data_IF_007645409654
#
_entry.id   IF_007645409654
#
_cell.length_a   1.000
_cell.length_b   1.000
_cell.length_c   1.000
_cell.angle_alpha   90.00
_cell.angle_beta   90.00
_cell.angle_gamma   90.00
#
_symmetry.space_group_name_H-M   'P 1'
#
loop_
_entity.id
_entity.type
_entity.pdbx_description
1 polymer ?
#
# COMPACT_ATOMS: atom_id res chain seq x y z
N UNK A 1 -8.77 7.74 -32.38
CA UNK A 1 -9.70 8.44 -32.50
C UNK A 1 -10.99 7.91 -31.28
N UNK A 2 -10.86 8.81 -30.21
CA UNK A 2 -11.62 8.44 -29.01
C UNK A 2 -12.99 8.72 -28.97
N UNK A 3 -13.85 7.77 -29.15
CA UNK A 3 -15.59 7.72 -28.97
C UNK A 3 -15.89 8.39 -27.37
N UNK A 4 -15.62 9.72 -27.55
CA UNK A 4 -16.40 10.37 -26.17
C UNK A 4 -17.92 9.95 -26.38
N UNK A 5 -18.70 9.58 -25.57
CA UNK A 5 -20.04 9.50 -25.17
C UNK A 5 -20.97 8.76 -25.62
N UNK A 6 -20.87 7.43 -25.37
CA UNK A 6 -21.87 6.77 -25.82
C UNK A 6 -22.05 6.16 -24.14
N UNK A 7 -23.71 6.39 -23.96
CA UNK A 7 -23.45 5.92 -22.24
C UNK A 7 -24.30 4.75 -22.42
N UNK A 8 -23.45 3.81 -21.66
CA UNK A 8 -23.02 2.11 -21.42
C UNK A 8 -23.98 1.81 -20.77
N UNK A 9 -25.05 0.97 -21.12
CA UNK A 9 -25.78 0.53 -20.54
C UNK A 9 -25.43 -0.68 -19.57
N UNK A 10 -25.80 -0.48 -17.94
CA UNK A 10 -25.02 -1.40 -17.48
C UNK A 10 -26.46 -2.48 -16.55
N UNK A 11 -26.99 -3.71 -16.59
CA UNK A 11 -27.52 -4.29 -16.18
C UNK A 11 -26.84 -5.37 -15.15
N UNK A 12 -27.68 -5.52 -14.16
CA UNK A 12 -27.55 -6.40 -13.12
C UNK A 12 -28.14 -7.37 -12.95
N UNK A 13 -28.47 -8.90 -13.28
CA UNK A 13 -29.29 -9.71 -13.03
C UNK A 13 -28.89 -11.20 -12.50
N UNK A 14 -29.66 -11.14 -11.90
CA UNK A 14 -29.30 -12.57 -10.72
C UNK A 14 -27.96 -12.66 -10.51
N UNK A 15 -27.61 -11.58 -9.47
CA UNK A 15 -26.24 -11.49 -9.46
C UNK A 15 -24.76 -11.63 -10.37
N UNK A 16 -24.90 -11.27 -11.56
CA UNK A 16 -24.01 -11.21 -12.71
C UNK A 16 -24.69 -9.60 -13.28
N UNK A 17 -23.38 -9.23 -13.36
CA UNK A 17 -22.71 -7.52 -14.02
C UNK A 17 -22.46 -7.83 -15.37
N UNK A 18 -23.67 -7.57 -16.51
CA UNK A 18 -23.19 -7.48 -17.65
C UNK A 18 -23.19 -5.87 -18.32
N UNK A 19 -22.00 -5.60 -18.96
CA UNK A 19 -21.94 -3.98 -19.86
C UNK A 19 -21.53 -3.90 -20.97
N UNK A 20 -22.85 -2.92 -21.55
CA UNK A 20 -22.97 -3.14 -22.92
C UNK A 20 -22.08 -2.58 -23.62
N UNK A 21 -21.37 -3.43 -24.53
CA UNK A 21 -20.30 -3.11 -25.76
C UNK A 21 -19.05 -4.10 -25.04
N UNK A 22 -19.19 -4.77 -23.77
CA UNK A 22 -18.36 -5.62 -23.52
C UNK A 22 -19.11 -7.41 -23.73
N UNK A 23 -17.87 -7.94 -23.78
CA UNK A 23 -18.54 -9.50 -24.00
C UNK A 23 -18.60 -10.09 -22.98
N UNK A 24 -17.52 -9.54 -21.66
CA UNK A 24 -17.20 -10.46 -20.70
C UNK A 24 -18.76 -10.15 -19.62
N UNK A 25 -19.03 -10.88 -18.54
CA UNK A 25 -19.59 -11.05 -17.48
C UNK A 25 -19.23 -10.97 -16.40
N UNK A 26 -19.84 -10.60 -15.24
CA UNK A 26 -18.68 -10.43 -14.45
C UNK A 26 -19.65 -10.92 -12.79
N UNK A 27 -19.16 -11.56 -12.13
CA UNK A 27 -20.14 -12.28 -11.00
C UNK A 27 -19.47 -11.54 -9.40
N UNK A 28 -20.18 -11.12 -8.73
CA UNK A 28 -19.04 -10.89 -7.62
C UNK A 28 -18.61 -12.14 -7.03
N UNK A 29 -17.34 -11.67 -6.54
CA UNK A 29 -16.29 -12.41 -5.57
C UNK A 29 -16.35 -12.46 -4.85
N UNK A 30 -17.07 -12.87 -3.98
CA UNK A 30 -17.82 -13.43 -2.11
C UNK A 30 -16.84 -14.30 -1.86
N UNK A 31 -16.43 -15.38 -3.08
CA UNK A 31 -16.08 -16.54 -2.80
C UNK A 31 -14.36 -16.85 -2.20
N UNK A 32 -14.16 -15.35 -2.47
CA UNK A 32 -12.65 -15.38 -2.45
C UNK A 32 -12.15 -13.93 -2.07
N UNK A 33 -11.18 -13.93 -1.02
CA UNK A 33 -10.82 -12.63 -0.22
C UNK A 33 -9.78 -11.78 -0.97
N UNK A 34 -10.06 -10.66 -1.10
CA UNK A 34 -8.72 -9.57 -1.51
C UNK A 34 -7.77 -9.60 -0.30
N UNK A 35 -6.99 -9.67 -0.58
CA UNK A 35 -5.51 -9.41 -0.03
C UNK A 35 -4.55 -8.45 -0.69
N UNK A 36 -4.44 -7.17 0.36
CA UNK A 36 -3.99 -6.40 0.08
C UNK A 36 -2.93 -6.79 1.04
N UNK A 37 -1.38 -5.83 0.56
CA UNK A 37 -0.05 -5.45 1.41
C UNK A 37 0.35 -4.59 1.35
N UNK A 38 0.24 -3.37 2.37
CA UNK A 38 1.13 -2.37 2.64
C UNK A 38 1.80 -1.57 3.16
N UNK A 39 2.69 -0.93 2.91
CA UNK A 39 4.10 -0.57 3.42
C UNK A 39 4.57 1.33 3.44
N UNK A 40 5.11 1.37 4.24
CA UNK A 40 5.64 3.32 3.75
C UNK A 40 4.24 3.63 5.05
N UNK A 41 3.92 3.21 6.16
CA UNK A 41 3.23 3.57 6.69
C UNK A 41 3.72 4.68 7.23
N UNK A 42 2.66 5.73 7.70
CA UNK A 42 3.33 6.96 8.34
C UNK A 42 1.93 7.71 9.52
N UNK A 43 2.24 8.18 10.48
CA UNK A 43 1.36 8.55 11.40
C UNK A 43 0.95 10.07 10.80
N UNK A 44 0.01 10.78 10.43
CA UNK A 44 -0.44 11.76 9.96
C UNK A 44 -1.60 12.32 11.09
N UNK A 45 -1.56 13.42 12.14
CA UNK A 45 -1.73 14.02 12.81
C UNK A 45 -2.52 15.77 12.24
N UNK A 46 -3.81 15.75 12.72
CA UNK A 46 -4.53 16.89 12.33
C UNK A 46 -5.81 16.87 13.05
N UNK A 47 -6.81 17.73 12.40
CA UNK A 47 -7.96 18.24 13.17
C UNK A 47 -9.41 17.72 12.05
N UNK A 48 -10.14 17.40 12.47
CA UNK A 48 -11.67 16.67 11.47
C UNK A 48 -12.77 17.27 12.22
N UNK A 49 -13.29 18.38 11.69
CA UNK A 49 -14.95 18.80 12.16
C UNK A 49 -15.68 17.46 12.49
N UNK A 50 -16.41 16.57 13.09
CA UNK A 50 -17.42 16.05 14.00
C UNK A 50 -18.70 16.73 14.29
N UNK A 51 -19.87 16.62 14.03
CA UNK A 51 -21.16 17.31 14.43
C UNK A 51 -20.64 18.48 15.03
N UNK A 52 -20.16 19.57 14.41
CA UNK A 52 -19.83 20.94 14.45
C UNK A 52 -18.88 21.45 15.41
N UNK A 53 -17.76 19.90 15.78
CA UNK A 53 -16.96 20.15 16.79
C UNK A 53 -15.48 19.81 15.78
N UNK A 54 -14.20 20.54 16.59
CA UNK A 54 -13.19 20.52 16.16
C UNK A 54 -12.50 19.49 16.84
N UNK A 55 -12.40 18.39 16.29
CA UNK A 55 -11.41 17.46 17.10
C UNK A 55 -10.51 16.94 16.70
N UNK A 56 -9.41 16.29 17.50
CA UNK A 56 -7.93 15.93 16.90
C UNK A 56 -8.26 14.75 16.27
N UNK A 57 -8.15 14.55 14.66
CA UNK A 57 -7.67 13.15 14.07
C UNK A 57 -6.58 12.95 13.83
N UNK A 58 -6.43 11.50 14.11
CA UNK A 58 -4.76 10.50 13.68
C UNK A 58 -5.44 9.70 12.54
N UNK A 59 -4.50 9.78 11.65
CA UNK A 59 -4.93 8.97 10.44
C UNK A 59 -3.45 8.47 9.97
N UNK A 60 -3.17 7.07 9.71
CA UNK A 60 -2.38 6.67 9.15
C UNK A 60 -2.47 6.42 7.57
N UNK A 61 -1.63 6.81 7.33
CA UNK A 61 -1.33 6.37 5.49
C UNK A 61 -0.30 5.53 5.26
N UNK A 62 -0.51 5.13 4.10
CA UNK A 62 0.49 4.44 3.23
C UNK A 62 0.26 4.19 1.82
N UNK A 63 0.68 3.25 1.29
CA UNK A 63 0.86 2.84 0.04
C UNK A 63 0.44 1.00 0.09
N UNK A 64 -0.23 0.78 -0.46
CA UNK A 64 -0.89 -1.11 -0.90
C UNK A 64 -0.99 -1.31 -2.14
N UNK A 65 -0.51 -2.20 -1.96
CA UNK A 65 -0.52 -3.20 -3.22
C UNK A 65 -1.18 -4.67 -2.90
N UNK A 66 -2.15 -4.98 -4.35
CA UNK A 66 -2.99 -6.49 -3.94
C UNK A 66 -1.71 -7.87 -4.42
N UNK A 67 -1.59 -8.32 -2.95
CA UNK A 67 -0.99 -9.53 -3.69
C UNK A 67 -1.63 -10.31 -4.20
N UNK A 68 -0.24 -10.40 -5.56
CA UNK A 68 -0.81 -11.18 -6.54
C UNK A 68 -1.96 -11.30 -7.45
N UNK A 69 -2.73 -10.54 -7.17
CA UNK A 69 -4.45 -10.18 -7.67
C UNK A 69 -3.90 -8.55 -8.16
N UNK A 70 -4.82 -8.63 -9.57
CA UNK A 70 -5.05 -7.33 -9.91
C UNK A 70 -6.14 -6.49 -9.75
N UNK A 71 -6.16 -4.97 -9.36
CA UNK A 71 -7.20 -4.23 -9.44
C UNK A 71 -7.71 -3.51 -10.88
N UNK A 72 -9.08 -3.29 -11.29
CA UNK A 72 -9.26 -2.94 -12.44
C UNK A 72 -10.34 -2.58 -12.64
N UNK A 73 -10.72 -0.68 -13.30
CA UNK A 73 -12.23 -0.53 -13.68
C UNK A 73 -12.75 -1.08 -14.92
N UNK A 74 -13.47 -1.73 -14.69
CA UNK A 74 -14.37 -1.77 -15.98
C UNK A 74 -14.67 -1.72 -17.53
N UNK A 75 -14.55 -0.54 -17.17
CA UNK A 75 -14.56 0.90 -18.47
C UNK A 75 -13.53 1.18 -19.12
N UNK A 76 -12.36 1.58 -18.04
CA UNK A 76 -11.34 1.99 -18.28
C UNK A 76 -9.85 1.07 -18.02
N UNK A 77 -8.98 1.36 -19.58
CA UNK A 77 -7.67 0.69 -19.59
C UNK A 77 -6.78 0.92 -18.67
N UNK A 78 -6.58 0.07 -16.95
CA UNK A 78 -5.27 0.12 -16.22
C UNK A 78 -5.84 -0.65 -15.39
N UNK A 79 -4.30 -1.01 -14.92
CA UNK A 79 -4.24 -1.68 -13.47
C UNK A 79 -4.15 -1.08 -11.97
N UNK A 80 -4.21 -0.49 -11.06
CA UNK A 80 -3.88 -0.21 -10.00
C UNK A 80 -2.27 -0.75 -9.84
N UNK A 81 -1.64 -0.20 -10.08
CA UNK A 81 -0.04 -0.14 -9.45
C UNK A 81 0.16 0.39 -8.30
N UNK A 82 -0.41 0.99 -7.43
CA UNK A 82 -0.66 1.66 -6.47
C UNK A 82 -1.73 1.92 -5.63
N UNK A 83 -1.96 1.86 -4.56
CA UNK A 83 -3.44 2.18 -3.79
C UNK A 83 -3.25 3.03 -2.38
N UNK A 84 -3.29 4.25 -2.67
CA UNK A 84 -3.15 4.91 -1.70
C UNK A 84 -4.05 4.31 -0.09
N UNK A 85 -3.41 3.83 0.66
CA UNK A 85 -4.13 3.50 1.97
C UNK A 85 -4.07 4.88 2.73
N UNK A 86 -5.40 4.74 3.77
CA UNK A 86 -5.80 5.36 4.89
C UNK A 86 -6.45 4.87 5.79
N UNK A 87 -5.70 4.49 6.90
CA UNK A 87 -5.96 3.88 8.08
C UNK A 87 -6.70 4.87 9.06
N UNK A 88 -8.19 5.02 9.46
CA UNK A 88 -8.89 5.90 10.41
C UNK A 88 -9.43 4.79 11.72
N UNK A 89 -9.41 5.23 12.74
CA UNK A 89 -10.30 4.86 13.96
C UNK A 89 -11.64 5.01 13.86
N UNK A 90 -12.43 4.07 13.67
CA UNK A 90 -14.31 3.99 14.16
C UNK A 90 -14.46 4.58 15.42
N UNK A 91 -15.82 5.73 15.42
CA UNK A 91 -16.18 6.22 16.91
C UNK A 91 -16.08 5.03 17.84
N UNK A 92 -16.32 5.34 19.01
CA UNK A 92 -16.66 4.30 19.86
C UNK A 92 -17.76 4.12 20.33
N UNK A 93 -18.12 2.78 20.19
CA UNK A 93 -19.44 2.08 20.31
C UNK A 93 -19.22 1.12 19.33
N UNK A 94 -18.81 1.10 18.19
CA UNK A 94 -18.90 0.29 16.96
C UNK A 94 -17.98 -0.94 17.74
N UNK A 95 -18.79 -2.76 16.97
CA UNK A 95 -18.53 -3.40 17.40
C UNK A 95 -16.75 -3.89 16.64
N UNK A 96 -16.19 -4.55 17.21
CA UNK A 96 -14.28 -4.90 16.47
C UNK A 96 -14.38 -5.22 15.60
N UNK A 97 -15.25 -4.84 14.86
CA UNK A 97 -14.76 -4.83 12.95
C UNK A 97 -14.03 -4.11 12.47
N UNK A 98 -13.59 -4.61 11.14
CA UNK A 98 -12.72 -3.19 10.35
C UNK A 98 -13.68 -3.53 8.94
N UNK A 99 -13.36 -2.43 8.95
CA UNK A 99 -14.09 -2.18 7.30
C UNK A 99 -12.84 -1.45 6.16
N UNK A 100 -13.59 -2.04 5.23
CA UNK A 100 -12.68 -1.63 3.90
C UNK A 100 -13.09 -1.28 3.00
N UNK A 101 -12.91 0.04 2.75
CA UNK A 101 -13.70 1.52 1.91
C UNK A 101 -12.35 0.79 0.21
N UNK A 102 -12.92 0.91 -0.93
CA UNK A 102 -12.12 0.81 -2.38
C UNK A 102 -12.62 1.83 -2.92
N UNK A 103 -11.81 2.58 -3.46
CA UNK A 103 -12.58 3.70 -4.43
C UNK A 103 -11.53 4.00 -5.56
N UNK A 104 -11.64 5.00 -6.43
CA UNK A 104 -11.15 5.64 -7.38
C UNK A 104 -11.24 7.18 -7.24
N UNK A 105 -10.16 7.73 -6.87
CA UNK A 105 -10.52 9.32 -6.95
C UNK A 105 -10.13 10.03 -8.81
N UNK A 106 -11.83 9.90 -9.09
CA UNK A 106 -11.76 10.95 -10.32
C UNK A 106 -11.40 11.94 -10.89
N UNK A 107 -10.29 13.17 -8.88
CA UNK A 107 -10.19 14.17 -9.50
C UNK A 107 -9.47 14.68 -10.46
N UNK A 108 -9.51 15.69 -11.55
CA UNK A 108 -8.42 15.79 -12.15
C UNK A 108 -6.85 16.48 -11.52
N UNK A 109 -6.18 15.13 -11.36
CA UNK A 109 -4.88 15.79 -11.06
C UNK A 109 -4.15 14.61 -9.71
N UNK A 110 -5.16 14.46 -9.60
CA UNK A 110 -4.56 12.80 -8.73
C UNK A 110 -3.92 11.97 -10.13
N UNK A 111 -2.76 10.94 -9.68
CA UNK A 111 -1.83 10.61 -10.23
C UNK A 111 -2.52 9.72 -10.87
N UNK A 112 -2.71 9.18 -12.52
CA UNK A 112 -3.06 8.19 -13.01
C UNK A 112 -3.43 6.57 -12.33
N UNK A 113 -4.71 7.20 -12.52
CA UNK A 113 -5.00 5.55 -11.42
C UNK A 113 -5.92 5.79 -10.70
N UNK A 114 -5.34 7.15 -9.45
CA UNK A 114 -6.23 7.33 -8.34
C UNK A 114 -6.65 6.48 -7.75
N UNK A 115 -6.63 4.67 -7.00
CA UNK A 115 -7.13 4.21 -6.34
C UNK A 115 -6.50 4.43 -4.76
N UNK A 116 -7.59 4.13 -4.19
CA UNK A 116 -7.94 4.35 -2.60
C UNK A 116 -8.30 3.27 -1.70
N UNK A 117 -7.27 3.01 -0.97
CA UNK A 117 -7.98 1.95 0.31
C UNK A 117 -8.53 2.67 1.78
N UNK A 118 -9.90 2.76 2.10
CA UNK A 118 -9.57 3.69 3.59
C UNK A 118 -10.60 1.99 4.10
N UNK A 119 -9.46 1.78 5.66
CA UNK A 119 -9.71 1.34 6.46
C UNK A 119 -10.43 1.75 7.91
N UNK A 120 -11.30 1.27 8.20
CA UNK A 120 -11.82 1.78 9.22
C UNK A 120 -12.01 0.83 10.56
N UNK A 121 -11.27 1.08 11.45
CA UNK A 121 -10.84 0.08 12.75
C UNK A 121 -11.65 0.12 14.03
N UNK A 122 -11.43 -0.81 14.70
CA UNK A 122 -11.73 -0.49 16.52
C UNK A 122 -10.44 0.12 16.43
N UNK A 123 -10.58 0.98 17.74
CA UNK A 123 -9.85 2.30 18.89
C UNK A 123 -8.75 1.61 18.97
N UNK A 124 -9.08 0.18 19.71
CA UNK A 124 -8.01 -0.54 20.10
C UNK A 124 -7.25 -1.07 19.37
N UNK A 125 -7.67 -1.32 17.99
CA UNK A 125 -6.67 -1.77 16.91
C UNK A 125 -5.79 -0.94 16.54
N UNK A 126 -6.23 0.19 16.18
CA UNK A 126 -5.86 1.23 15.66
C UNK A 126 -4.90 1.52 16.72
N UNK A 127 -4.93 1.86 18.17
CA UNK A 127 -3.67 2.32 19.13
C UNK A 127 -2.84 1.26 19.26
N UNK A 128 -2.99 -0.27 18.93
CA UNK A 128 -1.79 -1.21 18.77
C UNK A 128 -1.37 -1.08 18.02
N UNK A 129 -1.48 -0.48 16.89
CA UNK A 129 -1.04 -0.38 15.68
C UNK A 129 0.00 0.74 15.49
N UNK A 130 -0.82 2.01 15.94
CA UNK A 130 -0.15 2.82 16.39
C UNK A 130 1.31 2.83 17.40
N UNK A 131 1.20 2.31 18.33
CA UNK A 131 2.67 2.34 19.37
C UNK A 131 3.05 1.12 18.40
N UNK A 132 2.65 0.44 17.90
CA UNK A 132 4.14 -0.75 17.40
C UNK A 132 4.61 -0.21 15.79
N UNK A 133 3.89 0.92 15.63
CA UNK A 133 4.44 1.87 14.27
C UNK A 133 5.05 2.57 14.67
N UNK A 134 4.44 3.43 15.71
CA UNK A 134 5.66 4.59 16.45
C UNK A 134 7.35 3.22 16.89
N UNK A 135 7.07 2.37 17.43
CA UNK A 135 8.28 1.56 17.93
C UNK A 135 8.93 0.87 16.76
N UNK A 136 8.58 0.91 15.47
CA UNK A 136 9.08 0.59 14.29
C UNK A 136 9.65 -1.06 14.12
N UNK A 137 8.14 -1.08 14.43
CA UNK A 137 7.39 -2.91 14.75
C UNK A 137 6.52 -3.45 13.85
N UNK A 138 6.01 -1.91 13.18
CA UNK A 138 4.68 -2.24 12.14
C UNK A 138 5.20 -1.30 11.14
N UNK A 139 5.95 -2.19 9.72
CA UNK A 139 6.47 -1.30 8.38
C UNK A 139 5.32 -2.07 7.18
N UNK A 140 5.19 -2.68 7.58
CA UNK A 140 4.40 -3.79 6.31
C UNK A 140 3.61 -4.32 7.55
N UNK A 141 1.99 -3.69 6.76
CA UNK A 141 0.32 -4.50 7.27
C UNK A 141 0.26 -5.51 5.85
N UNK A 142 -0.26 -6.15 5.99
CA UNK A 142 -0.64 -7.13 5.70
C UNK A 142 -2.64 -7.72 5.70
N UNK A 143 -3.47 -7.96 5.41
CA UNK A 143 -5.13 -7.53 5.03
C UNK A 143 -5.60 -8.86 4.76
N UNK A 144 -6.85 -9.45 5.21
CA UNK A 144 -7.35 -10.25 3.84
C UNK A 144 -9.15 -9.81 4.31
N UNK A 145 -9.97 -9.63 3.22
CA UNK A 145 -10.88 -8.56 3.14
C UNK A 145 -12.13 -9.61 2.21
N UNK A 146 -13.23 -10.04 2.64
CA UNK A 146 -14.25 -10.12 1.46
C UNK A 146 -14.77 -8.85 0.76
N UNK A 147 -14.86 -9.10 0.21
CA UNK A 147 -15.12 -7.67 -0.74
C UNK A 147 -16.63 -7.42 -1.92
N UNK A 148 -16.94 -6.46 -1.70
CA UNK A 148 -18.52 -6.07 -2.82
C UNK A 148 -17.80 -6.09 -4.54
N UNK A 149 -16.39 -6.65 -4.68
CA UNK A 149 -15.76 -6.07 -5.80
C UNK A 149 -16.15 -7.69 -6.74
N UNK A 150 -16.13 -6.91 -7.87
CA UNK A 150 -16.89 -8.34 -9.59
C UNK A 150 -15.13 -9.00 -10.07
N UNK A 151 -15.50 -10.39 -10.10
CA UNK A 151 -14.57 -10.94 -10.77
C UNK A 151 -15.13 -11.06 -12.60
N UNK A 152 -13.99 -11.27 -13.06
CA UNK A 152 -14.77 -12.09 -14.69
C UNK A 152 -15.42 -13.52 -13.85
N UNK A 153 -16.39 -14.07 -14.99
CA UNK A 153 -17.40 -14.92 -14.81
C UNK A 153 -16.50 -16.24 -14.59
N UNK A 154 -15.29 -16.14 -16.11
CA UNK A 154 -14.38 -17.10 -16.09
C UNK A 154 -13.97 -16.95 -15.23
N UNK A 155 -13.45 -16.30 -14.63
CA UNK A 155 -12.18 -16.81 -13.07
C UNK A 155 -13.09 -17.13 -11.90
N UNK A 156 -14.53 -16.88 -11.81
CA UNK A 156 -15.27 -17.45 -10.71
C UNK A 156 -14.74 -18.76 -9.85
N UNK A 157 -14.42 -19.94 -10.58
CA UNK A 157 -13.81 -21.23 -10.40
C UNK A 157 -12.84 -21.31 -10.13
N UNK A 158 -12.07 -19.92 -10.18
CA UNK A 158 -10.39 -20.12 -10.32
C UNK A 158 -10.24 -20.95 -8.75
N UNK A 159 -9.18 -21.31 -9.12
CA UNK A 159 -8.57 -22.11 -7.91
C UNK A 159 -7.32 -20.91 -7.03
N UNK A 160 -7.65 -21.76 -5.50
CA UNK A 160 -6.92 -20.98 -4.68
C UNK A 160 -5.07 -20.38 -5.02
N UNK A 161 -4.56 -19.56 -5.21
CA UNK A 161 -3.97 -19.24 -5.59
C UNK A 161 -3.59 -18.55 -6.75
N UNK A 162 -4.55 -18.81 -7.68
CA UNK A 162 -4.46 -18.13 -8.88
C UNK A 162 -4.83 -16.57 -9.37
N UNK A 163 -3.66 -16.02 -9.82
CA UNK A 163 -4.41 -14.78 -9.92
C UNK A 163 -5.65 -14.50 -10.91
N UNK A 164 -6.13 -13.21 -10.37
CA UNK A 164 -7.72 -12.91 -10.68
C UNK A 164 -7.68 -11.22 -10.99
N UNK A 165 -8.77 -10.95 -11.60
CA UNK A 165 -8.61 -9.52 -11.80
C UNK A 165 -9.86 -8.68 -11.00
N UNK A 166 -9.75 -7.84 -9.98
CA UNK A 166 -11.07 -7.79 -9.59
C UNK A 166 -11.11 -6.51 -10.10
N UNK A 167 -12.54 -6.29 -10.31
CA UNK A 167 -13.04 -5.06 -10.61
C UNK A 167 -13.91 -4.12 -9.86
N UNK A 168 -14.31 -2.78 -10.03
CA UNK A 168 -15.25 -2.36 -9.29
C UNK A 168 -16.43 -2.60 -9.92
N UNK A 169 -18.04 -1.77 -9.03
CA UNK A 169 -18.95 -2.16 -9.74
C UNK A 169 -19.00 -1.12 -10.78
N UNK A 170 -19.94 -0.81 -11.74
CA UNK A 170 -20.24 -0.19 -12.16
C UNK A 170 -21.90 1.25 -12.19
N UNK A 171 -21.92 2.20 -12.60
CA UNK A 171 -23.11 2.92 -11.66
C UNK A 171 -24.26 2.43 -12.66
N UNK A 172 -25.47 2.55 -12.53
CA UNK A 172 -26.32 1.66 -13.98
C UNK A 172 -25.80 2.77 -15.35
N UNK A 173 -25.84 4.33 -15.80
CA UNK A 173 -25.57 5.13 -16.24
C UNK A 173 -24.42 4.72 -16.79
N UNK A 174 -23.54 3.90 -16.77
CA UNK A 174 -21.93 3.61 -17.15
C UNK A 174 -20.87 4.62 -16.83
N UNK A 175 -21.18 5.45 -16.18
CA UNK A 175 -20.17 6.92 -16.43
C UNK A 175 -19.53 7.12 -15.17
N UNK A 176 -19.88 6.36 -13.98
CA UNK A 176 -19.15 6.41 -12.57
C UNK A 176 -18.48 4.94 -12.22
N UNK A 177 -17.81 4.49 -11.65
CA UNK A 177 -17.31 3.25 -10.43
C UNK A 177 -18.33 3.55 -9.22
N UNK A 178 -18.73 2.45 -8.77
CA UNK A 178 -19.21 1.85 -7.18
C UNK A 178 -17.93 1.56 -6.29
N UNK A 179 -17.81 2.41 -5.60
CA UNK A 179 -17.23 1.93 -4.22
C UNK A 179 -17.43 0.58 -3.76
N UNK A 180 -16.39 0.22 -3.38
CA UNK A 180 -16.18 -1.64 -3.34
C UNK A 180 -16.39 -1.01 -1.40
N UNK A 181 -17.02 -2.35 -1.00
CA UNK A 181 -17.08 -2.23 0.53
C UNK A 181 -16.52 -3.65 1.12
N UNK A 182 -15.86 -3.86 1.78
CA UNK A 182 -15.08 -5.15 2.24
C UNK A 182 -14.94 -5.24 4.29
N UNK A 183 -15.39 -6.28 4.47
CA UNK A 183 -15.01 -7.19 5.71
C UNK A 183 -13.53 -7.60 5.66
N UNK A 184 -12.71 -6.92 6.86
CA UNK A 184 -11.17 -7.46 6.67
C UNK A 184 -11.71 -8.60 7.76
N UNK A 185 -11.30 -9.70 7.42
CA UNK A 185 -11.12 -10.73 8.16
C UNK A 185 -9.87 -11.17 8.78
N UNK A 186 -8.65 -10.74 8.03
CA UNK A 186 -7.32 -10.79 8.70
C UNK A 186 -6.57 -9.58 8.78
N UNK A 187 -5.55 -9.51 9.59
CA UNK A 187 -5.39 -8.31 9.98
C UNK A 187 -3.92 -8.36 10.79
N UNK A 188 -2.66 -8.15 9.82
CA UNK A 188 -1.35 -8.63 10.23
C UNK A 188 -0.46 -7.16 10.25
N UNK A 189 0.83 -7.00 11.07
CA UNK A 189 1.55 -6.50 10.77
C UNK A 189 2.97 -7.02 11.52
N UNK A 190 4.38 -6.51 10.59
CA UNK A 190 5.47 -6.76 11.45
C UNK A 190 6.17 -5.60 10.40
N UNK A 191 7.58 -5.60 11.20
CA UNK A 191 8.95 -4.85 11.35
C UNK A 191 9.08 -5.37 9.78
N UNK A 192 9.77 -4.32 9.16
CA UNK A 192 10.14 -4.98 7.76
C UNK A 192 11.81 -5.74 7.80
N UNK A 193 11.28 -7.00 6.97
CA UNK A 193 12.42 -8.15 6.43
C UNK A 193 13.80 -7.40 6.55
N UNK A 194 14.60 -7.91 8.04
CA UNK A 194 16.26 -7.36 6.99
C UNK A 194 16.61 -7.29 5.85
N UNK A 195 16.85 -6.15 5.61
CA UNK A 195 17.62 -6.16 4.38
C UNK A 195 18.49 -6.96 4.33
N UNK A 196 18.36 -7.71 3.42
CA UNK A 196 19.94 -8.67 3.17
C UNK A 196 19.91 -8.09 1.83
N UNK A 197 21.21 -7.80 2.38
CA UNK A 197 22.06 -7.61 1.22
C UNK A 197 22.32 -7.93 -0.24
N UNK A 198 20.89 -7.83 -1.45
CA UNK A 198 21.44 -8.53 -2.59
C UNK A 198 22.65 -9.39 -2.89
N UNK A 199 22.62 -10.72 -2.58
CA UNK A 199 23.49 -11.79 -2.96
C UNK A 199 24.21 -11.47 -4.13
N UNK A 200 25.55 -10.69 -3.85
CA UNK A 200 26.52 -10.76 -5.14
C UNK A 200 26.30 -12.19 -5.82
N UNK A 201 26.24 -11.85 -6.51
CA UNK A 201 26.05 -13.30 -7.79
C UNK A 201 27.35 -13.98 -7.76
N UNK A 202 27.03 -15.31 -7.18
CA UNK A 202 28.36 -15.82 -6.73
C UNK A 202 29.25 -16.59 -8.21
N UNK A 203 30.54 -15.81 -8.18
CA UNK A 203 31.44 -15.85 -9.28
C UNK A 203 32.05 -17.35 -9.46
N UNK A 204 32.01 -17.91 -10.53
CA UNK A 204 32.56 -19.38 -10.55
C UNK A 204 34.28 -19.28 -9.92
N UNK A 205 34.30 -20.56 -9.65
CA UNK A 205 36.01 -20.76 -8.36
C UNK A 205 37.15 -20.50 -9.44
N UNK A 206 37.65 -19.49 -8.92
CA UNK A 206 38.59 -19.08 -9.37
C UNK A 206 39.75 -18.95 -8.52
N UNK A 207 40.71 -19.99 -8.60
CA UNK A 207 42.37 -20.06 -7.83
C UNK A 207 42.63 -18.71 -7.48
N UNK A 208 42.86 -19.18 -5.83
CA UNK A 208 44.12 -18.59 -5.07
C UNK A 208 45.06 -17.86 -5.55
N UNK A 209 45.42 -16.70 -5.94
CA UNK A 209 46.44 -16.23 -5.61
C UNK A 209 46.37 -14.41 -5.04
N UNK A 210 47.03 -14.28 -3.93
CA UNK A 210 46.72 -12.73 -3.95
C UNK A 210 46.06 -12.00 -3.45
N UNK A 211 46.23 -11.58 -1.78
CA UNK A 211 45.80 -10.82 -0.35
C UNK A 211 45.37 -9.37 -1.41
N UNK A 212 43.98 -9.25 -1.74
CA UNK A 212 43.68 -7.79 -1.99
C UNK A 212 42.84 -7.20 -0.55
N UNK A 213 43.19 -5.95 -0.11
CA UNK A 213 42.82 -5.54 1.12
C UNK A 213 41.53 -5.56 1.00
N UNK A 214 40.50 -6.44 2.05
CA UNK A 214 39.40 -6.12 2.37
C UNK A 214 38.68 -4.75 2.72
N UNK A 215 37.90 -3.88 2.25
CA UNK A 215 36.78 -2.84 2.40
C UNK A 215 37.29 -2.36 4.23
N UNK A 216 37.02 -2.99 4.72
CA UNK A 216 37.19 -2.67 6.56
C UNK A 216 38.43 -1.72 7.11
N UNK A 217 39.74 -2.63 6.10
CA UNK A 217 40.91 -2.02 6.52
C UNK A 217 40.89 -0.35 6.05
N UNK A 218 40.45 -0.27 5.10
CA UNK A 218 40.35 1.18 4.37
C UNK A 218 39.33 2.16 4.95
N UNK A 219 38.38 1.26 5.54
CA UNK A 219 37.40 2.21 6.62
C UNK A 219 38.07 2.60 8.17
N UNK A 220 38.82 1.63 8.46
CA UNK A 220 40.03 2.17 9.57
C UNK A 220 40.88 2.73 9.59
N UNK A 221 41.38 3.22 7.94
CA UNK A 221 42.31 3.78 7.77
C UNK A 221 41.63 5.31 7.63
N UNK A 222 40.50 5.70 7.08
CA UNK A 222 40.07 6.72 6.99
C UNK A 222 39.94 7.55 8.17
N UNK A 223 39.08 6.50 9.41
CA UNK A 223 39.08 7.42 10.60
C UNK A 223 40.35 7.56 11.45
N UNK A 224 40.88 6.77 11.03
CA UNK A 224 42.70 7.58 11.75
C UNK A 224 42.99 8.69 10.70
N UNK A 225 42.75 8.60 9.69
CA UNK A 225 43.22 9.98 8.83
C UNK A 225 42.59 10.87 9.05
N UNK A 226 41.01 11.24 9.56
CA UNK A 226 40.34 11.94 9.99
C UNK A 226 40.42 12.48 11.25
N UNK A 227 40.56 11.73 12.36
CA UNK A 227 41.47 12.23 13.26
C UNK A 227 42.52 12.55 13.71
N UNK A 228 43.33 13.07 13.21
CA UNK A 228 44.80 13.61 12.90
C UNK A 228 44.35 14.51 12.47
N UNK A 229 43.41 14.81 11.05
CA UNK A 229 43.26 16.53 10.90
C UNK A 229 42.93 16.86 11.84
N UNK A 230 41.45 16.66 12.53
CA UNK A 230 40.96 17.11 13.53
C UNK A 230 41.79 17.20 14.64
N UNK A 231 42.57 17.04 14.91
CA UNK A 231 43.39 16.79 15.83
C UNK A 231 44.51 18.35 15.84
N UNK A 232 44.91 18.64 14.07
CA UNK A 232 46.23 19.41 13.61
C UNK A 232 45.01 21.41 13.61
N UNK A 233 43.67 20.98 13.68
CA UNK A 233 42.68 21.79 13.37
C UNK A 233 42.31 22.15 15.07
N UNK A 234 42.62 21.78 15.73
CA UNK A 234 42.39 21.79 16.79
C UNK A 234 43.96 22.78 17.73
N UNK A 235 45.03 22.00 17.07
CA UNK A 235 46.18 22.93 17.80
C UNK A 235 46.52 24.52 17.11
N UNK A 236 46.16 24.26 15.43
CA UNK A 236 46.03 25.52 14.99
C UNK A 236 45.14 26.30 15.60
N UNK A 237 43.71 26.09 15.87
CA UNK A 237 42.67 26.52 16.31
C UNK A 237 43.76 27.44 18.00
N UNK A 238 44.20 26.64 18.43
CA UNK A 238 44.66 26.89 19.76
C UNK A 238 45.74 28.23 19.89
N UNK A 239 46.73 27.96 18.80
CA UNK A 239 47.70 28.82 18.07
C UNK A 239 47.32 30.08 17.32
N UNK A 240 45.79 30.16 17.06
CA UNK A 240 45.58 31.45 16.96
C UNK A 240 45.09 31.81 18.27
N UNK A 241 44.27 31.52 19.25
CA UNK A 241 43.81 31.78 20.14
C UNK A 241 44.75 32.37 21.66
N UNK A 242 46.07 31.92 20.70
CA UNK A 242 47.16 32.64 22.27
C UNK A 242 47.96 33.65 21.51
N UNK A 243 47.62 34.07 19.91
CA UNK A 243 47.87 35.37 19.95
C UNK A 243 47.15 36.87 20.09
#
# INVERSE_FOLDING_TARGET
>A
MVEAGVARRVSIDQGVMTIEGFSERFVQGIARHLHLIANDLSLSRGFSIRAGRLEEAQLIRGRAVLAGDSLQQPLRAGEADDIALMIRPLSAGEDGRILLVLDVDEAEGAYAGGYRAEIHMAASVFGALKQDLLAGAAETLSLSATTSLWVRESQREAAAGVPVAWHFGVEPNGRGVIPARGLVETLEWRPAPPTVPPAEPALPPSIEVGALETIPDQLARIDWSLKQIALVLVFLLIVVALK
#
